data_IF_190300360867
#
_entry.id   IF_190300360867
#
_cell.length_a   1.000
_cell.length_b   1.000
_cell.length_c   1.000
_cell.angle_alpha   90.00
_cell.angle_beta   90.00
_cell.angle_gamma   90.00
#
_symmetry.space_group_name_H-M   'P 1'
#
loop_
_entity.id
_entity.type
_entity.pdbx_description
1 polymer ?
#
# COMPACT_ATOMS: atom_id res chain seq x y z
N UNK A 1 20.06 -15.05 25.15
CA UNK A 1 19.10 -14.31 25.24
C UNK A 1 19.42 -13.29 25.10
N UNK A 2 19.48 -12.52 23.93
CA UNK A 2 19.90 -10.92 23.79
C UNK A 2 18.18 -10.49 23.83
N UNK A 3 18.41 -9.57 25.14
CA UNK A 3 17.15 -8.52 25.18
C UNK A 3 16.77 -7.85 24.08
N UNK A 4 15.90 -7.93 23.56
CA UNK A 4 14.75 -7.61 22.32
C UNK A 4 14.41 -5.57 23.26
N UNK A 5 15.61 -5.09 22.59
CA UNK A 5 15.08 -3.84 22.59
C UNK A 5 13.89 -3.07 22.33
N UNK A 6 12.66 -3.05 23.18
CA UNK A 6 11.30 -2.59 22.87
C UNK A 6 12.33 -0.63 22.40
N UNK A 7 11.28 -0.51 21.87
CA UNK A 7 11.72 0.96 21.57
C UNK A 7 11.26 1.97 22.92
N UNK A 8 12.41 2.30 23.10
CA UNK A 8 12.78 3.13 24.43
C UNK A 8 11.30 4.13 24.65
N UNK A 9 10.53 4.73 25.36
CA UNK A 9 9.24 4.86 25.35
C UNK A 9 9.93 6.90 24.94
N UNK A 10 10.01 7.42 24.37
CA UNK A 10 10.71 8.75 23.93
C UNK A 10 11.39 8.32 22.84
N UNK A 11 11.33 7.37 22.22
CA UNK A 11 12.06 7.47 20.42
C UNK A 11 10.93 8.14 19.93
N UNK A 12 10.97 8.90 19.03
CA UNK A 12 10.34 9.42 18.04
C UNK A 12 10.33 8.77 16.65
N UNK A 13 9.45 8.41 16.01
CA UNK A 13 9.46 7.58 14.73
C UNK A 13 9.31 8.18 13.24
N UNK A 14 8.80 9.20 13.64
CA UNK A 14 8.98 10.91 12.56
C UNK A 14 9.98 11.94 13.25
N UNK A 15 11.18 11.91 12.06
CA UNK A 15 11.58 13.57 12.10
C UNK A 15 10.77 15.16 12.75
N UNK A 16 10.98 15.32 13.77
CA UNK A 16 9.99 15.99 14.49
C UNK A 16 10.69 17.38 14.01
N UNK A 17 11.36 17.54 13.19
CA UNK A 17 11.85 18.94 12.02
C UNK A 17 11.01 19.80 11.60
N UNK A 18 11.35 20.95 11.62
CA UNK A 18 10.51 21.75 11.40
C UNK A 18 10.09 21.63 9.83
N UNK A 19 10.67 21.20 8.83
CA UNK A 19 10.71 20.94 7.63
C UNK A 19 9.72 19.97 7.13
N UNK A 20 9.74 18.73 7.99
CA UNK A 20 9.20 17.43 8.26
C UNK A 20 7.63 17.48 8.58
N UNK A 21 7.85 18.28 9.78
CA UNK A 21 6.10 18.66 10.14
C UNK A 21 5.49 19.91 8.84
N UNK A 22 6.11 20.06 8.33
CA UNK A 22 5.50 21.02 7.15
C UNK A 22 4.38 20.69 6.01
N UNK A 23 6.03 19.69 5.82
CA UNK A 23 5.10 18.31 4.79
C UNK A 23 4.05 18.10 4.93
N UNK A 24 4.06 17.12 6.40
CA UNK A 24 2.57 16.45 6.27
C UNK A 24 1.74 17.46 6.79
N UNK A 25 1.71 19.03 7.35
CA UNK A 25 0.33 19.96 7.84
C UNK A 25 0.36 20.02 6.00
N UNK A 26 0.86 20.28 5.29
CA UNK A 26 0.96 20.75 3.56
C UNK A 26 -0.07 19.62 2.91
N UNK A 27 0.89 18.64 3.00
CA UNK A 27 0.75 17.59 1.78
C UNK A 27 0.01 16.52 2.37
N UNK A 28 -0.41 15.51 3.19
CA UNK A 28 -0.88 14.85 3.90
C UNK A 28 -2.00 14.85 3.04
N UNK A 29 -2.70 14.03 2.79
CA UNK A 29 -3.85 12.97 2.29
C UNK A 29 -4.51 14.11 0.41
N UNK A 30 -3.13 14.95 0.21
CA UNK A 30 -3.44 15.68 -0.93
C UNK A 30 -2.22 15.15 -2.45
N UNK A 31 -0.95 15.31 -2.17
CA UNK A 31 -0.09 14.41 -2.96
C UNK A 31 0.98 14.09 -2.55
N UNK A 32 2.13 13.16 -3.32
CA UNK A 32 2.83 12.44 -2.49
C UNK A 32 4.05 13.29 -2.25
N UNK A 33 4.78 12.89 -1.18
CA UNK A 33 5.87 13.52 -0.57
C UNK A 33 7.06 12.47 0.02
N UNK A 34 8.21 13.26 0.29
CA UNK A 34 9.22 12.53 1.08
C UNK A 34 9.22 12.78 2.40
N UNK A 35 9.22 11.71 3.28
CA UNK A 35 9.24 12.61 4.77
C UNK A 35 11.00 11.36 5.42
N UNK A 36 10.93 11.70 6.94
CA UNK A 36 12.12 11.40 7.56
C UNK A 36 11.59 10.84 8.90
N UNK A 37 12.45 9.21 9.18
CA UNK A 37 11.62 8.34 9.92
C UNK A 37 12.97 7.74 10.41
N UNK A 38 12.91 7.26 11.83
CA UNK A 38 13.46 6.17 12.40
C UNK A 38 13.12 4.96 12.88
N UNK A 39 11.77 4.30 11.75
CA UNK A 39 11.88 3.03 11.65
C UNK A 39 12.99 2.27 11.62
N UNK A 40 14.07 2.65 10.55
CA UNK A 40 15.30 1.80 9.84
C UNK A 40 16.26 1.52 11.15
N UNK A 41 16.01 1.94 12.86
CA UNK A 41 16.79 1.93 13.88
C UNK A 41 16.05 1.09 14.52
N UNK A 42 14.70 0.84 14.41
CA UNK A 42 13.94 -0.60 15.36
C UNK A 42 14.42 -1.94 14.79
N UNK A 43 15.28 -2.21 15.72
CA UNK A 43 15.29 -4.11 15.63
C UNK A 43 14.07 -5.27 14.93
N UNK A 44 12.69 -4.55 15.82
CA UNK A 44 11.98 -5.36 14.89
C UNK A 44 11.85 -5.51 13.65
N UNK A 45 12.45 -4.65 12.76
CA UNK A 45 12.58 -4.49 11.36
C UNK A 45 13.83 -5.20 10.27
N UNK A 46 14.52 -5.49 11.46
CA UNK A 46 16.38 -6.02 10.94
C UNK A 46 15.74 -7.53 10.53
N UNK A 47 16.57 -7.93 9.56
CA UNK A 47 16.34 -9.55 9.54
C UNK A 47 16.74 -10.25 9.90
N UNK A 48 17.40 -10.29 10.96
CA UNK A 48 17.14 -11.27 12.10
C UNK A 48 15.85 -11.31 12.00
N UNK A 49 14.73 -10.39 12.76
CA UNK A 49 13.53 -10.36 13.36
C UNK A 49 12.74 -10.76 12.15
N UNK A 50 12.61 -10.25 11.08
CA UNK A 50 11.83 -10.41 9.91
C UNK A 50 12.32 -12.07 9.30
N UNK A 51 13.13 -12.62 9.53
CA UNK A 51 13.09 -13.94 9.32
C UNK A 51 12.49 -14.86 10.36
N UNK A 52 12.62 -14.97 11.75
CA UNK A 52 11.85 -15.47 13.43
C UNK A 52 10.04 -14.65 12.26
N UNK A 53 9.93 -13.20 12.15
CA UNK A 53 8.57 -13.36 11.71
C UNK A 53 8.28 -14.00 11.04
N UNK A 54 8.65 -14.22 9.49
CA UNK A 54 8.05 -15.25 8.22
C UNK A 54 8.21 -16.62 8.84
N UNK A 55 9.23 -17.09 10.22
CA UNK A 55 8.50 -18.69 10.40
C UNK A 55 6.96 -18.73 11.03
N UNK A 56 6.84 -17.41 12.15
CA UNK A 56 5.84 -17.56 12.58
C UNK A 56 4.76 -17.28 11.48
N UNK A 57 4.59 -16.50 10.39
CA UNK A 57 3.85 -16.73 9.32
C UNK A 57 3.42 -18.15 9.25
N UNK A 58 4.41 -18.43 8.34
CA UNK A 58 4.38 -20.05 8.19
C UNK A 58 3.36 -21.01 8.92
N UNK A 59 3.82 -21.05 9.96
CA UNK A 59 3.31 -22.18 11.02
C UNK A 59 1.80 -21.65 11.40
N UNK A 60 1.50 -20.60 11.05
CA UNK A 60 -0.01 -20.02 11.85
C UNK A 60 -0.70 -20.68 10.17
N UNK A 61 0.29 -20.51 9.11
CA UNK A 61 -0.83 -20.56 7.76
C UNK A 61 -1.37 -19.50 7.63
N UNK A 62 -0.17 -17.97 7.63
CA UNK A 62 -1.43 -16.79 7.53
C UNK A 62 -1.06 -16.89 5.71
N UNK A 63 -2.55 -17.05 5.31
CA UNK A 63 -2.73 -17.30 4.07
C UNK A 63 -2.18 -15.62 3.63
N UNK A 64 -2.33 -14.30 4.32
CA UNK A 64 -2.01 -13.10 3.69
C UNK A 64 -0.39 -12.82 3.53
N UNK A 65 0.08 -13.73 4.07
CA UNK A 65 1.84 -13.34 3.46
C UNK A 65 2.57 -14.44 2.72
N UNK A 66 2.79 -13.94 1.81
CA UNK A 66 3.41 -15.18 0.25
C UNK A 66 4.72 -14.38 0.00
N UNK A 67 4.98 -14.68 -1.21
CA UNK A 67 6.08 -14.21 -2.38
C UNK A 67 5.79 -14.52 -3.42
N UNK A 68 6.41 -13.85 -4.43
CA UNK A 68 6.35 -13.37 -5.98
C UNK A 68 7.26 -13.66 -6.28
N UNK A 69 8.04 -14.49 -7.17
CA UNK A 69 9.34 -14.56 -8.25
C UNK A 69 9.00 -13.79 -9.68
N UNK A 70 10.19 -13.72 -10.10
CA UNK A 70 10.29 -13.80 -11.64
C UNK A 70 10.83 -11.95 -11.58
N UNK A 71 10.97 -11.23 -12.64
CA UNK A 71 11.69 -10.36 -13.37
C UNK A 71 10.66 -9.10 -13.81
N UNK A 72 9.58 -8.70 -13.25
CA UNK A 72 8.27 -7.81 -13.70
C UNK A 72 9.03 -6.44 -14.46
N UNK A 73 8.07 -6.35 -15.64
CA UNK A 73 8.48 -4.58 -15.79
C UNK A 73 7.21 -4.11 -15.27
N UNK A 74 7.62 -3.08 -15.78
CA UNK A 74 6.77 -1.42 -14.93
C UNK A 74 5.26 -1.73 -15.62
N UNK A 75 4.84 -2.05 -16.85
CA UNK A 75 3.52 -2.30 -17.30
C UNK A 75 3.08 -4.08 -17.13
N UNK A 76 3.86 -4.88 -16.61
CA UNK A 76 3.31 -6.24 -16.23
C UNK A 76 2.99 -6.91 -15.04
N UNK A 77 3.40 -8.56 -14.81
CA UNK A 77 2.40 -8.58 -13.68
C UNK A 77 3.28 -8.96 -12.75
N UNK A 78 3.19 -8.61 -11.38
CA UNK A 78 3.86 -8.73 -10.70
C UNK A 78 4.50 -9.87 -10.18
N UNK A 79 4.48 -11.07 -10.66
CA UNK A 79 5.04 -12.12 -10.29
C UNK A 79 4.59 -13.67 -10.04
N UNK A 80 4.95 -14.74 -10.49
CA UNK A 80 4.32 -15.79 -10.03
C UNK A 80 4.85 -16.55 -8.72
N UNK A 81 3.77 -17.37 -7.92
CA UNK A 81 4.28 -18.02 -6.98
C UNK A 81 4.60 -19.28 -7.30
N UNK A 82 6.32 -19.37 -6.85
CA UNK A 82 6.79 -20.92 -7.06
C UNK A 82 6.20 -22.15 -6.07
N UNK A 83 5.98 -22.68 -6.71
CA UNK A 83 5.49 -24.27 -6.14
C UNK A 83 6.02 -25.06 -4.96
N UNK A 84 7.94 -25.03 -4.80
CA UNK A 84 9.07 -25.64 -4.83
C UNK A 84 9.46 -24.81 -3.62
N UNK A 85 9.31 -23.45 -3.12
CA UNK A 85 9.89 -22.70 -2.21
C UNK A 85 9.28 -22.12 -0.71
N UNK A 86 9.44 -22.89 0.10
CA UNK A 86 8.87 -21.71 1.21
C UNK A 86 9.43 -20.52 1.58
N UNK A 87 8.16 -19.69 1.71
CA UNK A 87 9.08 -17.97 2.20
C UNK A 87 10.20 -18.15 3.28
N UNK A 88 10.15 -18.45 3.80
CA UNK A 88 11.69 -18.67 5.04
C UNK A 88 12.91 -18.99 3.41
N UNK A 89 12.81 -19.92 2.88
CA UNK A 89 13.89 -20.45 2.01
C UNK A 89 13.63 -18.84 0.63
N UNK A 90 12.71 -18.69 0.79
CA UNK A 90 12.79 -17.33 -0.42
C UNK A 90 13.60 -15.95 0.52
N UNK A 91 12.79 -16.05 1.50
CA UNK A 91 13.82 -14.59 2.01
C UNK A 91 15.52 -15.09 2.74
N UNK A 92 15.91 -16.09 2.88
CA UNK A 92 17.29 -16.17 2.93
C UNK A 92 17.53 -16.41 1.94
N UNK A 93 17.24 -16.59 0.70
CA UNK A 93 17.63 -16.35 -0.61
C UNK A 93 17.46 -14.92 -1.64
N UNK A 94 17.58 -14.36 -0.37
CA UNK A 94 16.47 -12.77 -1.09
C UNK A 94 17.45 -11.90 -2.28
N UNK A 95 18.73 -12.10 -1.80
CA UNK A 95 19.85 -11.58 -2.52
C UNK A 95 19.98 -12.27 -3.94
N UNK A 96 19.91 -13.10 -4.05
CA UNK A 96 20.50 -14.15 -4.79
C UNK A 96 19.42 -14.78 -6.27
N UNK A 97 18.17 -14.02 -5.67
CA UNK A 97 16.89 -14.38 -7.13
C UNK A 97 16.42 -12.90 -7.52
N UNK A 98 15.56 -12.98 -7.92
CA UNK A 98 14.33 -11.74 -8.09
C UNK A 98 12.91 -12.20 -7.87
N UNK A 99 13.09 -11.76 -6.07
CA UNK A 99 12.04 -12.13 -4.76
C UNK A 99 11.36 -11.37 -4.66
N UNK A 100 10.39 -10.53 -4.15
CA UNK A 100 9.28 -10.06 -3.42
C UNK A 100 8.68 -10.93 -2.32
N UNK A 101 9.05 -10.70 -1.47
CA UNK A 101 8.31 -10.80 -0.41
C UNK A 101 6.95 -9.82 0.57
N UNK A 102 6.12 -10.40 1.02
CA UNK A 102 5.04 -9.65 1.58
C UNK A 102 4.56 -10.35 2.62
N UNK A 103 5.21 -9.84 3.61
CA UNK A 103 3.90 -10.16 5.24
C UNK A 103 3.43 -9.06 5.99
N UNK A 104 2.09 -9.50 5.36
CA UNK A 104 1.29 -8.43 5.45
C UNK A 104 0.56 -9.16 6.92
N UNK A 105 0.01 -7.89 7.51
CA UNK A 105 -1.00 -7.90 8.62
C UNK A 105 -0.02 -8.11 9.90
N UNK A 106 1.06 -7.78 10.00
CA UNK A 106 2.29 -8.51 10.90
C UNK A 106 1.84 -7.54 12.59
N UNK A 107 0.88 -6.29 12.47
CA UNK A 107 0.60 -6.14 13.77
C UNK A 107 -0.53 -7.14 14.55
N UNK A 108 -0.59 -7.97 14.08
CA UNK A 108 -1.51 -9.45 14.40
C UNK A 108 -0.64 -9.51 15.72
N UNK A 109 0.63 -9.10 15.41
CA UNK A 109 1.70 -10.19 16.04
C UNK A 109 1.76 -8.70 17.49
N UNK A 110 1.60 -8.84 18.96
CA UNK A 110 2.09 -7.77 19.88
C UNK A 110 2.86 -6.98 19.56
N UNK A 111 3.94 -6.52 19.69
CA UNK A 111 5.73 -6.22 19.40
C UNK A 111 5.14 -5.48 17.93
N UNK A 112 4.59 -5.63 16.79
CA UNK A 112 4.14 -4.78 16.00
C UNK A 112 3.13 -4.20 15.74
N UNK A 113 1.98 -4.58 16.95
CA UNK A 113 0.88 -3.44 17.06
C UNK A 113 1.44 -2.84 17.71
N UNK A 114 2.51 -2.42 19.06
CA UNK A 114 2.81 -1.38 19.59
C UNK A 114 3.47 -0.54 18.64
N UNK A 115 4.13 -1.08 17.92
CA UNK A 115 4.91 -0.35 16.59
C UNK A 115 3.53 0.49 15.52
N UNK A 116 2.80 0.19 15.48
CA UNK A 116 1.76 0.64 14.99
C UNK A 116 0.65 1.82 15.45
N UNK A 117 0.81 1.17 16.36
CA UNK A 117 -0.34 2.42 17.51
C UNK A 117 0.86 4.00 17.96
N UNK A 118 2.07 3.57 18.09
CA UNK A 118 2.90 4.13 18.20
C UNK A 118 3.28 5.15 16.59
N UNK A 119 3.13 4.62 15.57
CA UNK A 119 3.12 5.49 13.87
C UNK A 119 1.74 6.19 13.62
N UNK A 120 0.53 5.55 14.32
CA UNK A 120 -0.66 6.07 14.40
C UNK A 120 -0.76 7.34 15.02
N UNK A 121 -0.27 7.45 16.65
CA UNK A 121 -0.38 7.97 17.22
C UNK A 121 0.75 9.63 17.01
N UNK A 122 1.90 9.34 16.46
CA UNK A 122 2.57 10.00 16.15
C UNK A 122 2.20 11.23 14.68
N UNK A 123 1.61 9.92 13.92
CA UNK A 123 1.16 10.58 12.49
C UNK A 123 -0.14 11.86 12.88
N UNK A 124 -0.96 11.26 13.60
CA UNK A 124 -1.91 11.87 14.26
C UNK A 124 -1.63 13.56 14.46
N UNK A 125 -0.11 13.62 15.76
CA UNK A 125 0.19 14.87 15.80
C UNK A 125 0.80 15.63 15.42
N UNK A 126 1.68 14.92 14.21
CA UNK A 126 2.46 15.65 12.88
C UNK A 126 1.31 15.95 11.75
N UNK A 127 -0.06 15.43 11.50
CA UNK A 127 -0.62 15.98 10.48
C UNK A 127 -1.92 16.77 11.17
N UNK A 128 -2.04 16.93 12.84
CA UNK A 128 -3.17 18.03 13.70
C UNK A 128 -4.60 16.96 13.51
N UNK A 129 -4.41 16.18 12.57
CA UNK A 129 -5.78 15.13 12.50
C UNK A 129 -6.07 13.62 13.34
N UNK A 130 -6.90 13.53 13.76
CA UNK A 130 -7.20 12.34 14.99
C UNK A 130 -7.75 11.27 13.28
N UNK A 131 -6.17 10.65 13.19
CA UNK A 131 -5.95 9.62 12.60
C UNK A 131 -7.26 8.52 12.62
N UNK A 132 -7.71 8.09 13.81
CA UNK A 132 -8.34 6.76 14.05
C UNK A 132 -9.93 6.86 13.71
N UNK A 133 -10.14 8.36 13.98
CA UNK A 133 -11.70 8.88 13.30
C UNK A 133 -11.62 9.17 12.40
N UNK A 134 -10.92 9.68 11.30
CA UNK A 134 -10.91 9.74 9.65
C UNK A 134 -10.64 8.39 8.75
N UNK A 135 -9.62 7.48 9.43
CA UNK A 135 -9.27 6.21 8.93
C UNK A 135 -9.30 4.98 9.57
N UNK A 136 -9.76 3.93 8.59
CA UNK A 136 -10.08 2.81 9.39
C UNK A 136 -9.30 1.47 8.72
N UNK A 137 -9.02 0.19 9.38
CA UNK A 137 -8.34 -0.63 9.39
C UNK A 137 -7.01 -0.50 9.10
N UNK A 138 -5.50 0.02 10.19
CA UNK A 138 -5.05 0.27 9.71
C UNK A 138 -3.59 -0.79 9.28
N UNK A 139 -3.07 -1.26 8.22
CA UNK A 139 -2.57 -2.55 7.90
C UNK A 139 -0.87 -2.17 7.99
N UNK A 140 0.17 -3.46 8.87
CA UNK A 140 1.35 -3.04 9.07
C UNK A 140 1.79 -4.20 7.94
N UNK A 141 2.64 -3.59 7.04
CA UNK A 141 3.22 -4.76 5.97
C UNK A 141 4.62 -4.29 6.04
N UNK A 142 5.40 -5.63 5.69
CA UNK A 142 6.77 -5.56 5.32
C UNK A 142 6.77 -6.21 3.99
N UNK A 143 7.27 -5.40 3.20
CA UNK A 143 7.80 -5.20 1.61
C UNK A 143 9.83 -5.86 1.79
N UNK A 144 9.80 -7.20 1.49
CA UNK A 144 11.21 -7.53 1.56
C UNK A 144 11.62 -8.18 -0.15
N UNK A 145 12.26 -7.03 -0.85
CA UNK A 145 12.62 -7.29 -2.42
C UNK A 145 14.21 -7.75 -2.70
N UNK A 146 14.00 -8.23 -3.33
CA UNK A 146 15.50 -9.08 -4.53
C UNK A 146 16.07 -7.62 -4.88
N UNK A 147 17.69 -7.07 -5.45
CA UNK A 147 17.83 -6.42 -5.97
C UNK A 147 17.51 -6.11 -7.62
N UNK A 148 17.34 -5.03 -7.77
CA UNK A 148 16.78 -4.71 -9.33
C UNK A 148 15.51 -4.84 -9.55
N UNK A 149 15.14 -5.24 -8.64
CA UNK A 149 13.33 -5.82 -8.86
C UNK A 149 12.54 -4.76 -8.84
N UNK A 150 11.41 -4.81 -9.74
CA UNK A 150 10.17 -3.99 -10.54
C UNK A 150 9.01 -4.32 -9.65
N UNK A 151 8.47 -3.05 -9.03
CA UNK A 151 7.13 -3.40 -8.74
C UNK A 151 6.45 -2.24 -9.62
N UNK A 152 5.33 -3.51 -10.51
CA UNK A 152 4.84 -2.32 -11.84
C UNK A 152 3.51 -1.45 -11.53
N UNK A 153 3.34 -0.70 -12.36
CA UNK A 153 2.64 0.17 -12.21
C UNK A 153 1.31 -0.64 -11.51
N UNK A 154 0.62 0.33 -10.85
CA UNK A 154 -0.45 0.39 -9.96
C UNK A 154 -0.96 1.06 -9.09
N UNK A 155 -2.69 0.97 -8.59
CA UNK A 155 -2.70 2.10 -7.87
C UNK A 155 -3.39 1.09 -7.11
N UNK A 156 -3.64 1.73 -5.06
CA UNK A 156 -4.02 1.49 -4.17
C UNK A 156 -5.01 2.23 -3.67
N UNK A 157 -6.02 1.53 -3.03
CA UNK A 157 -7.27 2.13 -3.04
C UNK A 157 -6.90 2.71 -1.43
N UNK A 158 -6.41 2.46 -0.79
CA UNK A 158 -5.59 2.88 0.93
C UNK A 158 -4.63 4.01 0.27
N UNK A 159 -4.58 5.00 1.55
CA UNK A 159 -3.60 5.79 1.70
C UNK A 159 -1.80 5.09 2.17
N UNK A 160 -1.17 5.09 2.10
CA UNK A 160 0.10 4.38 2.10
C UNK A 160 1.31 5.29 2.57
N UNK A 161 1.75 4.86 3.52
CA UNK A 161 3.75 5.00 4.08
C UNK A 161 4.26 4.26 4.10
N UNK A 162 5.04 4.54 2.81
CA UNK A 162 6.10 3.08 2.67
C UNK A 162 7.46 4.14 3.19
N UNK A 163 7.76 3.32 4.20
CA UNK A 163 9.31 3.72 4.98
C UNK A 163 10.16 2.70 4.90
N UNK A 164 11.55 3.53 4.16
CA UNK A 164 12.63 2.26 3.96
C UNK A 164 13.33 2.57 5.45
N UNK A 165 14.02 0.94 5.28
CA UNK A 165 14.66 0.21 6.86
C UNK A 165 15.91 0.02 5.91
N UNK A 166 15.89 -0.99 4.86
CA UNK A 166 17.22 -1.31 4.22
C UNK A 166 17.42 -1.29 2.91
N UNK A 167 18.36 -0.68 2.34
CA UNK A 167 18.74 -0.64 0.74
C UNK A 167 18.26 0.09 0.20
N UNK A 168 17.66 0.66 -0.75
CA UNK A 168 17.53 2.12 -1.45
C UNK A 168 16.23 1.60 -2.94
N UNK A 169 15.22 2.53 -3.12
CA UNK A 169 14.80 2.08 -4.78
C UNK A 169 14.17 3.77 -4.99
N UNK A 170 13.87 3.92 -6.07
CA UNK A 170 13.06 4.89 -6.38
C UNK A 170 11.60 4.73 -6.50
N UNK A 171 10.61 5.51 -6.02
CA UNK A 171 9.41 5.10 -6.13
C UNK A 171 8.68 6.57 -7.33
N UNK A 172 8.24 5.77 -8.48
CA UNK A 172 7.66 6.66 -9.12
C UNK A 172 5.84 6.88 -8.49
N UNK A 173 5.56 8.06 -8.77
CA UNK A 173 3.84 8.54 -8.32
C UNK A 173 3.18 9.72 -9.42
N UNK A 174 2.21 9.37 -9.84
CA UNK A 174 1.43 9.71 -10.64
C UNK A 174 -0.02 10.55 -10.20
N UNK A 175 -0.28 11.72 -10.72
CA UNK A 175 -1.55 12.42 -10.15
C UNK A 175 -2.97 11.87 -10.78
N UNK A 176 -3.62 10.73 -10.17
CA UNK A 176 -4.35 10.91 -9.56
C UNK A 176 -5.72 11.44 -10.47
N UNK A 177 -5.54 12.59 -10.36
CA UNK A 177 -6.87 13.85 -10.59
C UNK A 177 -6.25 14.22 -12.35
N UNK A 178 -4.95 13.96 -13.20
CA UNK A 178 -4.93 14.13 -14.20
C UNK A 178 -5.51 13.02 -15.03
N UNK A 179 -6.84 12.86 -15.92
CA UNK A 179 -7.31 12.49 -16.62
C UNK A 179 -6.77 11.65 -18.08
N UNK A 180 -5.27 12.22 -18.47
CA UNK A 180 -3.97 11.67 -19.37
C UNK A 180 -3.77 10.57 -18.30
N UNK A 181 -2.91 10.59 -17.05
CA UNK A 181 -2.84 9.52 -16.10
C UNK A 181 -3.73 8.36 -15.86
N UNK A 182 -4.72 8.48 -15.56
CA UNK A 182 -6.02 7.65 -14.97
C UNK A 182 -7.66 7.95 -15.57
N UNK A 183 -8.01 7.57 -16.02
CA UNK A 183 -8.82 7.75 -16.73
C UNK A 183 -10.29 7.54 -15.50
N UNK A 184 -11.56 8.31 -15.76
CA UNK A 184 -12.73 7.61 -15.31
C UNK A 184 -12.83 6.51 -15.35
N UNK A 185 -12.91 6.26 -16.22
CA UNK A 185 -13.41 4.57 -17.02
C UNK A 185 -12.39 2.81 -16.02
N UNK A 186 -11.02 3.74 -16.09
CA UNK A 186 -9.91 3.07 -15.50
C UNK A 186 -10.43 3.20 -13.46
N UNK A 187 -10.63 4.34 -13.42
CA UNK A 187 -11.11 4.20 -11.69
C UNK A 187 -12.39 3.74 -11.49
N UNK A 188 -13.50 3.23 -12.67
CA UNK A 188 -14.55 2.51 -12.60
C UNK A 188 -14.43 1.46 -12.66
N UNK A 189 -13.55 1.04 -13.44
CA UNK A 189 -12.97 -0.61 -13.45
C UNK A 189 -12.90 -0.95 -12.43
N UNK A 190 -11.38 -0.74 -11.73
CA UNK A 190 -10.79 -0.76 -10.72
C UNK A 190 -11.56 -0.92 -9.10
N UNK A 191 -12.36 -0.46 -9.06
CA UNK A 191 -13.58 -0.10 -8.13
C UNK A 191 -14.76 -1.45 -8.26
N UNK A 192 -14.90 -1.54 -9.35
CA UNK A 192 -15.64 -2.79 -9.64
C UNK A 192 -14.40 -4.22 -9.75
N UNK A 193 -13.04 -4.13 -9.49
CA UNK A 193 -12.36 -5.27 -8.88
C UNK A 193 -11.48 -5.26 -9.78
N UNK A 194 -11.36 -4.73 -10.95
CA UNK A 194 -9.95 -5.24 -12.20
C UNK A 194 -9.19 -4.69 -11.12
N UNK A 195 -8.09 -4.74 -10.56
CA UNK A 195 -6.88 -4.41 -10.06
C UNK A 195 -5.74 -3.66 -11.38
N UNK A 196 -6.01 -4.54 -12.39
CA UNK A 196 -5.00 -3.91 -13.33
C UNK A 196 -5.92 -3.20 -14.49
N UNK A 197 -7.17 -2.76 -14.00
CA UNK A 197 -7.36 -1.70 -14.56
C UNK A 197 -6.51 0.15 -15.12
N UNK A 198 -5.72 0.54 -14.51
CA UNK A 198 -4.99 1.40 -14.55
C UNK A 198 -3.52 1.12 -15.89
N UNK A 199 -3.56 1.51 -16.67
CA UNK A 199 -2.55 1.48 -18.04
C UNK A 199 -1.31 2.38 -17.59
N UNK A 200 0.02 1.70 -17.92
CA UNK A 200 1.25 2.32 -18.30
C UNK A 200 1.06 2.54 -19.63
N UNK A 201 1.74 4.12 -19.47
CA UNK A 201 2.28 4.33 -20.67
C UNK A 201 3.61 4.74 -20.77
N UNK A 202 4.31 4.59 -21.97
CA UNK A 202 5.87 4.76 -21.95
C UNK A 202 6.28 6.53 -21.72
N UNK A 203 5.00 7.21 -21.97
CA UNK A 203 5.35 8.56 -21.58
C UNK A 203 5.32 9.12 -20.34
N UNK A 204 4.94 7.93 -19.38
CA UNK A 204 5.17 7.98 -17.74
C UNK A 204 6.27 7.59 -17.46
N UNK A 205 7.05 6.90 -18.01
CA UNK A 205 8.70 6.79 -17.68
C UNK A 205 9.45 7.31 -16.19
N UNK A 206 9.19 8.51 -16.84
CA UNK A 206 9.77 9.62 -15.61
C UNK A 206 8.69 9.88 -14.25
N UNK A 207 7.62 9.65 -14.08
CA UNK A 207 7.00 10.47 -13.28
C UNK A 207 6.60 11.42 -12.95
N UNK A 208 5.53 12.10 -12.25
CA UNK A 208 5.06 13.17 -12.21
C UNK A 208 5.95 13.60 -10.58
N UNK A 209 6.41 12.77 -9.85
CA UNK A 209 6.81 12.23 -9.04
C UNK A 209 7.70 11.54 -8.74
N UNK A 210 9.42 11.48 -8.48
CA UNK A 210 10.00 10.44 -8.19
C UNK A 210 10.74 10.75 -6.80
N UNK A 211 10.70 9.54 -5.95
CA UNK A 211 11.44 10.04 -5.08
C UNK A 211 12.77 8.89 -4.41
N UNK A 212 13.93 8.83 -4.37
CA UNK A 212 15.16 8.35 -3.92
C UNK A 212 14.82 7.88 -2.65
N UNK A 213 14.31 6.75 -1.73
CA UNK A 213 14.30 6.70 -0.54
C UNK A 213 15.32 5.61 -0.46
N UNK A 214 15.85 6.02 1.06
CA UNK A 214 16.75 4.94 1.62
C UNK A 214 16.73 4.41 2.74
N UNK A 215 17.18 4.14 3.90
CA UNK A 215 17.28 4.12 5.44
C UNK A 215 16.85 5.15 5.85
N UNK A 216 15.92 5.47 6.84
CA UNK A 216 15.46 6.26 7.35
C UNK A 216 14.46 7.78 6.31
N UNK A 217 14.37 7.09 4.97
CA UNK A 217 13.37 8.10 4.49
C UNK A 217 11.92 7.01 4.06
N UNK A 218 10.68 8.00 3.78
CA UNK A 218 9.77 7.19 3.47
C UNK A 218 8.92 8.11 2.38
N UNK A 219 7.95 7.47 1.58
CA UNK A 219 7.52 7.96 0.54
C UNK A 219 5.92 8.20 1.60
N UNK A 220 5.47 9.08 1.51
CA UNK A 220 3.66 9.26 1.47
C UNK A 220 2.77 9.23 -0.10
N UNK A 221 2.50 8.10 -0.44
CA UNK A 221 1.18 7.80 -1.48
C UNK A 221 -0.01 8.35 -0.83
N UNK A 222 -0.92 9.05 -1.24
CA UNK A 222 -2.49 9.63 -1.59
C UNK A 222 -3.12 8.22 -1.84
N UNK A 223 -4.01 7.80 -1.79
CA UNK A 223 -4.99 6.67 -2.00
C UNK A 223 -5.24 7.14 -3.54
N UNK A 224 -5.27 6.09 -4.14
CA UNK A 224 -5.49 6.18 -5.65
C UNK A 224 -5.14 6.82 -6.65
N UNK A 225 -3.66 7.43 -6.22
CA UNK A 225 -2.22 7.29 -6.64
C UNK A 225 -1.19 6.27 -7.83
N UNK A 226 -1.35 6.33 -8.79
CA UNK A 226 -0.96 5.25 -9.41
C UNK A 226 0.51 5.18 -9.11
N UNK A 227 1.22 4.20 -9.26
CA UNK A 227 2.48 3.96 -8.66
C UNK A 227 3.60 3.21 -9.25
N UNK A 228 4.94 2.98 -9.63
CA UNK A 228 5.69 2.13 -10.00
C UNK A 228 6.70 2.06 -8.97
N UNK A 229 7.98 1.15 -8.53
CA UNK A 229 9.07 1.06 -7.39
C UNK A 229 10.25 0.70 -8.33
N UNK A 230 11.21 0.81 -8.37
CA UNK A 230 12.56 0.45 -8.69
C UNK A 230 13.63 0.63 -7.94
N UNK A 231 13.79 -1.08 -7.56
CA UNK A 231 15.10 -1.22 -6.51
C UNK A 231 16.44 -0.93 -7.34
N UNK A 232 17.05 -0.31 -6.42
CA UNK A 232 18.91 -0.40 -6.93
C UNK A 232 19.08 -1.82 -6.47
N UNK A 233 20.46 -1.71 -6.74
CA UNK A 233 21.09 -3.33 -6.72
C UNK A 233 21.42 -3.89 -5.24
N UNK A 234 20.60 -3.66 -4.63
CA UNK A 234 20.74 -3.88 -3.29
C UNK A 234 19.41 -4.70 -2.77
N UNK A 235 19.57 -5.77 -2.12
CA UNK A 235 17.89 -6.01 -1.03
C UNK A 235 17.72 -4.80 -0.60
N UNK A 236 15.79 -4.82 -0.32
CA UNK A 236 15.40 -3.88 0.16
C UNK A 236 14.08 -4.50 1.06
N UNK A 237 14.32 -3.57 2.26
CA UNK A 237 13.48 -4.08 2.97
C UNK A 237 12.28 -2.68 3.34
N UNK A 238 11.52 -2.53 3.06
CA UNK A 238 10.38 -1.64 3.67
C UNK A 238 9.03 -2.03 4.45
N UNK A 239 8.85 -0.66 5.68
CA UNK A 239 7.75 -1.23 6.31
C UNK A 239 6.73 -0.16 5.23
N UNK A 240 5.26 -0.63 5.33
CA UNK A 240 4.03 -0.19 4.81
C UNK A 240 3.19 -0.20 5.82
N UNK A 241 2.64 1.14 5.85
CA UNK A 241 1.10 1.10 6.64
C UNK A 241 0.28 1.91 5.82
N UNK A 242 -0.90 0.91 5.62
CA UNK A 242 -2.00 1.62 5.16
C UNK A 242 -3.02 1.96 6.13
N UNK A 243 -4.01 2.99 5.06
CA UNK A 243 -5.15 3.44 6.10
C UNK A 243 -6.21 3.26 5.00
N UNK A 244 -7.56 2.83 5.25
CA UNK A 244 -8.56 2.98 4.53
C UNK A 244 -9.24 4.65 4.83
N UNK A 245 -10.13 5.08 4.07
CA UNK A 245 -10.96 6.42 5.13
C UNK A 245 -12.06 5.83 5.13
N UNK A 246 -12.58 6.03 6.47
CA UNK A 246 -13.88 5.59 6.98
C UNK A 246 -14.93 5.89 6.41
N UNK A 247 -14.81 7.03 5.11
CA UNK A 247 -16.31 7.17 4.99
C UNK A 247 -15.41 7.88 3.02
N UNK A 248 -15.85 6.85 2.11
CA UNK A 248 -15.69 7.36 0.59
C UNK A 248 -16.59 7.06 -0.35
N UNK A 249 -17.78 7.90 -0.17
CA UNK A 249 -18.77 7.79 -1.24
C UNK A 249 -18.61 7.57 -2.60
N UNK A 250 -17.14 7.97 -3.00
CA UNK A 250 -16.73 7.91 -4.15
C UNK A 250 -16.58 6.68 -4.72
N UNK A 251 -16.00 5.50 -3.64
CA UNK A 251 -16.13 4.25 -4.24
C UNK A 251 -17.74 3.88 -4.52
N UNK A 252 -18.62 3.81 -4.39
CA UNK A 252 -19.86 3.61 -4.40
C UNK A 252 -20.53 4.51 -5.89
N UNK A 253 -20.23 5.69 -5.90
CA UNK A 253 -20.35 6.49 -7.24
C UNK A 253 -19.51 5.88 -8.12
N UNK A 254 -18.37 5.56 -8.27
CA UNK A 254 -17.66 4.75 -9.45
C UNK A 254 -17.85 3.83 -9.58
N UNK A 255 -18.86 3.22 -9.18
CA UNK A 255 -19.31 1.51 -8.78
C UNK A 255 -20.20 1.76 -9.90
N UNK A 256 -21.32 2.97 -9.49
CA UNK A 256 -22.39 3.15 -10.09
C UNK A 256 -22.05 3.72 -11.53
N UNK A 257 -21.25 4.21 -11.79
CA UNK A 257 -21.44 5.01 -13.33
C UNK A 257 -20.52 3.48 -14.19
N UNK A 258 -19.71 2.62 -13.70
CA UNK A 258 -19.27 1.84 -14.33
C UNK A 258 -20.34 0.95 -15.21
N UNK A 259 -21.59 0.40 -14.58
CA UNK A 259 -23.01 0.46 -14.59
C UNK A 259 -23.62 1.29 -15.45
N UNK A 260 -23.50 2.03 -15.11
CA UNK A 260 -24.36 3.54 -15.69
C UNK A 260 -23.74 3.49 -17.56
N UNK A 261 -22.27 3.72 -17.62
CA UNK A 261 -21.87 3.57 -18.52
C UNK A 261 -22.05 2.59 -19.53
N UNK A 262 -22.06 1.30 -18.79
CA UNK A 262 -22.34 0.07 -19.91
C UNK A 262 -23.65 0.30 -20.50
N UNK A 263 -24.80 1.23 -19.78
CA UNK A 263 -26.26 1.48 -20.67
C UNK A 263 -25.90 2.34 -21.67
N UNK A 264 -24.59 2.89 -22.27
CA UNK A 264 -24.59 3.75 -22.74
C UNK A 264 -24.97 5.25 -22.47
N UNK A 265 -24.85 5.67 -21.33
CA UNK A 265 -25.27 6.96 -20.50
C UNK A 265 -24.10 7.48 -20.03
N UNK A 266 -24.09 8.77 -20.01
CA UNK A 266 -22.63 9.24 -19.51
C UNK A 266 -22.59 10.09 -18.06
N UNK A 267 -22.50 9.21 -17.19
CA UNK A 267 -22.82 9.56 -15.88
C UNK A 267 -21.92 10.97 -15.41
N UNK A 268 -22.07 11.83 -14.19
CA UNK A 268 -21.19 12.51 -13.42
C UNK A 268 -20.14 12.12 -12.93
N UNK A 269 -19.00 12.93 -13.25
CA UNK A 269 -17.47 12.70 -12.69
C UNK A 269 -17.68 12.38 -11.66
N UNK A 270 -17.61 11.70 -9.87
CA UNK A 270 -17.38 11.22 -9.13
C UNK A 270 -16.41 12.47 -8.49
N UNK A 271 -16.92 13.02 -7.46
CA UNK A 271 -16.39 14.19 -6.40
C UNK A 271 -16.93 16.01 -7.09
N UNK A 272 -17.50 15.65 -8.14
CA UNK A 272 -18.18 17.07 -8.63
C UNK A 272 -19.46 17.17 -8.06
N UNK A 273 -19.93 16.58 -7.19
CA UNK A 273 -21.83 16.59 -6.53
C UNK A 273 -21.19 15.76 -5.64
N UNK A 274 -20.99 16.18 -4.11
CA UNK A 274 -21.20 15.72 -3.25
C UNK A 274 -22.66 14.44 -2.84
N UNK A 275 -23.87 15.32 -2.66
CA UNK A 275 -25.13 14.40 -2.73
C UNK A 275 -25.23 13.75 -3.74
N UNK A 276 -25.03 13.95 -5.24
CA UNK A 276 -25.32 13.02 -6.50
C UNK A 276 -24.45 11.74 -5.86
N UNK A 277 -23.18 11.59 -5.54
CA UNK A 277 -22.23 10.40 -5.24
C UNK A 277 -22.71 10.03 -3.90
N UNK A 278 -23.47 10.41 -3.11
CA UNK A 278 -24.19 10.20 -2.05
C UNK A 278 -24.86 9.02 -1.92
N UNK A 279 -25.92 9.77 -3.26
CA UNK A 279 -27.32 9.04 -3.94
C UNK A 279 -26.66 7.62 -4.39
N UNK A 280 -25.76 7.79 -5.41
CA UNK A 280 -25.06 6.64 -6.48
C UNK A 280 -24.86 5.74 -5.71
N UNK A 281 -23.72 6.03 -4.16
CA UNK A 281 -23.25 4.93 -3.42
C UNK A 281 -24.58 4.12 -2.68
N UNK A 282 -25.03 5.14 -1.65
CA UNK A 282 -26.51 4.59 -1.45
C UNK A 282 -27.18 3.51 -1.93
N UNK A 283 -27.39 3.93 -3.69
CA UNK A 283 -28.15 2.77 -4.18
C UNK A 283 -27.55 1.53 -4.88
N UNK A 284 -27.01 1.71 -6.00
CA UNK A 284 -26.18 0.76 -6.70
C UNK A 284 -24.80 0.65 -6.02
N UNK A 285 -23.83 1.04 -5.00
CA UNK A 285 -22.67 0.80 -4.42
C UNK A 285 -23.16 -0.33 -3.35
N UNK A 286 -24.17 -0.32 -2.91
CA UNK A 286 -24.22 -0.97 -1.60
C UNK A 286 -24.94 -2.41 -2.05
N UNK A 287 -25.76 -2.25 -3.20
CA UNK A 287 -26.16 -3.80 -4.02
C UNK A 287 -24.98 -4.70 -4.63
N UNK A 288 -23.90 -3.84 -5.45
CA UNK A 288 -22.69 -4.26 -5.68
C UNK A 288 -21.66 -5.12 -4.27
N UNK A 289 -21.84 -4.31 -3.16
CA UNK A 289 -21.24 -5.09 -2.04
C UNK A 289 -21.98 -6.36 -2.05
N UNK A 290 -22.99 -6.00 -1.33
CA UNK A 290 -24.14 -7.34 -1.31
C UNK A 290 -23.62 -8.73 -2.49
N UNK A 291 -23.78 -7.92 -3.58
CA UNK A 291 -23.65 -9.39 -4.82
C UNK A 291 -22.30 -9.37 -4.56
N UNK A 292 -21.28 -8.91 -4.38
CA UNK A 292 -19.77 -9.71 -4.09
C UNK A 292 -19.34 -10.08 -2.86
N UNK A 293 -19.84 -9.63 -2.07
CA UNK A 293 -19.80 -10.59 -0.77
C UNK A 293 -20.47 -12.22 -1.00
N UNK A 294 -22.00 -11.79 -1.35
CA UNK A 294 -22.06 -13.20 -1.55
C UNK A 294 -21.53 -14.39 -2.48
N UNK A 295 -21.16 -13.96 -3.53
CA UNK A 295 -20.47 -14.84 -4.65
C UNK A 295 -19.20 -15.31 -3.63
N UNK A 296 -18.37 -14.22 -3.19
CA UNK A 296 -17.31 -14.87 -2.23
C UNK A 296 -17.19 -15.88 -1.12
N UNK A 297 -18.58 -15.64 -0.19
CA UNK A 297 -19.07 -17.03 0.29
C UNK A 297 -19.23 -18.26 -0.44
N UNK A 298 -19.46 -17.75 -1.48
CA UNK A 298 -20.61 -18.93 -2.35
C UNK A 298 -19.32 -19.77 -2.66
N UNK A 299 -18.56 -19.04 -3.30
CA UNK A 299 -16.96 -19.75 -3.53
C UNK A 299 -16.07 -20.13 -2.47
N UNK A 300 -16.10 -19.91 -1.44
CA UNK A 300 -15.44 -20.16 -0.23
C UNK A 300 -16.29 -21.40 0.18
N UNK A 301 -17.57 -21.52 0.06
CA UNK A 301 -18.40 -23.00 0.26
C UNK A 301 -17.81 -23.58 -0.86
N UNK A 302 -17.26 -23.36 -1.91
CA UNK A 302 -17.53 -24.82 -3.04
C UNK A 302 -16.09 -25.12 -3.23
N UNK A 303 -15.41 -24.35 -3.03
CA UNK A 303 -14.15 -25.00 -2.45
C UNK A 303 -12.89 -23.95 -4.03
N UNK A 304 -13.80 -23.28 -5.02
CA UNK A 304 -13.48 -22.63 -5.95
C UNK A 304 -13.09 -21.06 -5.46
#
# INVERSE_FOLDING_TARGET
MAAITHPVAGSELFAQDTENRKLFAEHFDHQPFLFRHALNTMDLFQMPALLKLAQKCMDKRQQKSHFETGQPVVDGFFGNKPADLTLVQALERIGEGSNWIILKRIHEEPENREALEAFITELSELTGIDLRRKYHDPILTIFITSPNRVTPYHLDGEANFLAQVQGSKTVYVYNANDPYILTEEEKEKYWTGNLLAPRWHEELSNGQWHFDVKPGTGVFNPATFPHWVKNTDNVSVSVSVNFKRVRNDSIGAYRTNYFTRKLGLRPTVPGKSPSVDRIKSLTFGNLYTGMHSTRKALRSKLGV
#
